data_IF_341646556427
#
_entry.id   IF_341646556427
#
_cell.length_a   1.000
_cell.length_b   1.000
_cell.length_c   1.000
_cell.angle_alpha   90.00
_cell.angle_beta   90.00
_cell.angle_gamma   90.00
#
_symmetry.space_group_name_H-M   'P 1'
#
loop_
_entity.id
_entity.type
_entity.pdbx_description
1 polymer ?
#
# COMPACT_ATOMS: atom_id res chain seq x y z
N UNK A 1 25.57 -9.03 -17.36
CA UNK A 1 25.47 -8.93 -16.47
C UNK A 1 24.73 -8.94 -16.14
N UNK A 2 24.50 -9.29 -16.06
CA UNK A 2 23.43 -8.93 -15.57
C UNK A 2 23.00 -8.94 -15.14
N UNK A 3 22.92 -8.65 -15.58
CA UNK A 3 21.65 -8.50 -15.59
C UNK A 3 21.07 -8.53 -13.92
N UNK A 4 22.04 -8.09 -13.19
CA UNK A 4 21.78 -8.77 -11.61
C UNK A 4 21.26 -7.53 -10.69
N UNK A 5 20.81 -6.20 -12.13
CA UNK A 5 20.58 -4.94 -11.51
C UNK A 5 19.13 -4.73 -11.68
N UNK A 6 18.38 -5.49 -10.19
CA UNK A 6 16.91 -5.80 -10.76
C UNK A 6 16.61 -4.53 -9.88
N UNK A 7 15.90 -3.69 -10.84
CA UNK A 7 15.03 -2.18 -9.96
C UNK A 7 14.28 -2.31 -8.56
N UNK A 8 14.58 -1.80 -7.67
CA UNK A 8 13.66 -1.98 -6.56
C UNK A 8 12.38 -1.79 -6.19
N UNK A 9 11.68 -2.91 -5.91
CA UNK A 9 9.72 -2.92 -6.29
C UNK A 9 9.66 -1.58 -4.81
N UNK A 10 8.50 -0.67 -5.29
CA UNK A 10 8.31 0.32 -4.09
C UNK A 10 6.66 -0.09 -3.85
N UNK A 11 6.56 0.05 -2.56
CA UNK A 11 5.49 -0.06 -1.62
C UNK A 11 5.33 1.13 -0.85
N UNK A 12 4.10 1.58 -1.06
CA UNK A 12 3.23 2.43 -0.49
C UNK A 12 2.40 1.83 0.95
N UNK A 13 3.03 2.41 2.17
CA UNK A 13 2.09 2.16 3.30
C UNK A 13 1.72 3.72 3.93
N UNK A 14 0.42 3.08 4.19
CA UNK A 14 -0.19 4.22 4.51
C UNK A 14 -0.56 3.92 5.77
N UNK A 15 -0.27 3.83 7.00
CA UNK A 15 -0.51 3.15 8.46
C UNK A 15 0.02 4.03 9.48
N UNK A 16 -1.20 4.49 10.50
CA UNK A 16 -0.98 5.85 11.70
C UNK A 16 -0.27 5.59 12.68
N UNK A 17 -0.45 4.04 13.16
CA UNK A 17 0.09 3.36 13.88
C UNK A 17 1.40 2.99 13.60
N UNK A 18 2.52 3.74 14.38
CA UNK A 18 3.92 3.11 14.51
C UNK A 18 4.26 2.13 14.14
N UNK A 19 4.22 1.19 15.40
CA UNK A 19 4.05 -0.43 15.78
C UNK A 19 3.92 -1.06 14.71
N UNK A 20 2.89 -0.92 13.98
CA UNK A 20 2.05 -1.58 13.04
C UNK A 20 2.81 -1.42 11.57
N UNK A 21 3.13 -0.16 11.53
CA UNK A 21 4.23 0.15 10.04
C UNK A 21 5.31 -0.56 10.20
N UNK A 22 6.09 -0.54 11.41
CA UNK A 22 7.70 -1.63 11.66
C UNK A 22 6.95 -2.30 11.47
N UNK A 23 6.52 -3.22 12.12
CA UNK A 23 5.78 -4.98 12.10
C UNK A 23 5.96 -4.75 10.04
N UNK A 24 4.98 -4.27 9.63
CA UNK A 24 4.86 -4.66 8.08
C UNK A 24 5.70 -4.27 7.54
N UNK A 25 6.45 -3.45 7.37
CA UNK A 25 7.84 -2.80 6.90
C UNK A 25 9.06 -4.05 7.46
N UNK A 26 8.89 -4.79 8.26
CA UNK A 26 9.86 -5.81 8.70
C UNK A 26 9.41 -6.90 7.95
N UNK A 27 8.52 -7.14 7.88
CA UNK A 27 7.92 -8.37 7.54
C UNK A 27 7.44 -8.64 5.84
N UNK A 28 7.35 -7.25 5.45
CA UNK A 28 8.09 -7.52 3.70
C UNK A 28 9.81 -7.68 3.74
N UNK A 29 10.36 -7.02 4.50
CA UNK A 29 11.71 -6.63 4.24
C UNK A 29 12.35 -7.89 3.75
N UNK A 30 11.98 -9.25 4.93
CA UNK A 30 12.01 -10.60 5.33
C UNK A 30 11.77 -11.76 4.06
N UNK A 31 10.48 -10.90 3.14
CA UNK A 31 10.08 -11.94 2.53
C UNK A 31 10.89 -11.72 1.17
N UNK A 32 10.08 -12.47 -0.27
CA UNK A 32 10.29 -12.62 -1.32
C UNK A 32 9.27 -11.63 -2.45
N UNK A 33 9.67 -10.11 -3.14
CA UNK A 33 10.85 -10.52 -3.77
C UNK A 33 12.08 -9.66 -2.35
N UNK A 34 13.17 -9.52 -2.78
CA UNK A 34 13.96 -8.88 -1.71
C UNK A 34 13.84 -7.46 -1.48
N UNK A 35 14.31 -7.20 -3.24
CA UNK A 35 14.48 -5.85 -3.55
C UNK A 35 12.96 -4.64 -3.26
N UNK A 36 12.80 -4.67 -2.55
CA UNK A 36 11.70 -3.88 -1.63
C UNK A 36 12.13 -2.66 -1.00
N UNK A 37 11.56 -1.63 -1.56
CA UNK A 37 11.70 -0.27 -0.85
C UNK A 37 10.29 0.11 -0.16
N UNK A 38 9.90 0.20 1.12
CA UNK A 38 8.78 0.91 1.71
C UNK A 38 8.93 2.38 2.00
N UNK A 39 8.27 3.02 1.74
CA UNK A 39 7.86 4.52 1.70
C UNK A 39 6.36 4.25 2.80
N UNK A 40 6.40 4.68 4.20
CA UNK A 40 6.15 5.08 5.05
C UNK A 40 5.27 6.34 5.50
N UNK A 41 4.05 6.49 5.14
CA UNK A 41 3.26 7.82 5.59
C UNK A 41 2.21 7.74 6.34
N UNK A 42 2.07 8.19 7.21
CA UNK A 42 1.10 8.16 8.46
C UNK A 42 -0.09 9.00 8.60
N UNK A 43 -1.08 9.48 7.63
CA UNK A 43 -1.88 10.00 7.38
C UNK A 43 -2.67 10.04 6.17
N UNK A 44 -3.75 10.28 5.72
CA UNK A 44 -4.31 10.38 4.24
C UNK A 44 -3.86 11.49 3.59
N UNK A 45 -3.59 12.70 4.03
CA UNK A 45 -3.11 13.63 3.60
C UNK A 45 -1.72 13.70 2.77
N UNK A 46 -0.94 13.10 3.59
CA UNK A 46 0.36 12.80 3.47
C UNK A 46 0.33 11.49 1.86
N UNK A 47 -0.73 10.54 2.17
CA UNK A 47 -0.52 9.67 1.33
C UNK A 47 -0.88 10.33 0.27
N UNK A 48 -2.20 10.97 -0.19
CA UNK A 48 -2.79 12.03 -1.45
C UNK A 48 -1.27 12.90 -2.24
N UNK A 49 -0.92 13.45 -0.98
CA UNK A 49 0.54 14.35 -1.73
C UNK A 49 1.68 13.75 -2.07
N UNK A 50 2.24 12.40 -1.63
CA UNK A 50 2.82 11.66 -2.18
C UNK A 50 2.50 10.95 -3.38
N UNK A 51 1.34 10.51 -4.00
CA UNK A 51 1.04 10.11 -4.79
C UNK A 51 0.72 10.83 -5.95
N UNK A 52 -0.08 12.20 -5.47
CA UNK A 52 0.00 13.28 -6.60
C UNK A 52 1.45 14.41 -6.71
N UNK A 53 2.19 14.20 -5.71
CA UNK A 53 3.56 14.53 -5.87
C UNK A 53 3.85 15.60 -6.00
N UNK A 54 2.87 16.29 -4.26
CA UNK A 54 2.46 17.53 -3.87
C UNK A 54 3.90 17.91 -2.55
N UNK A 55 3.68 19.24 -2.12
CA UNK A 55 4.90 19.70 -1.04
C UNK A 55 5.92 19.07 -1.00
N UNK A 56 6.32 18.48 0.08
CA UNK A 56 7.07 17.87 0.30
C UNK A 56 7.49 16.17 -0.47
N UNK A 57 6.51 16.04 -1.35
CA UNK A 57 7.00 14.81 -2.10
C UNK A 57 7.35 14.88 -3.48
N UNK A 58 6.80 16.26 -3.99
CA UNK A 58 7.00 16.52 -5.39
C UNK A 58 8.18 16.24 -6.08
N UNK A 59 9.40 15.95 -5.53
CA UNK A 59 10.49 15.38 -6.33
C UNK A 59 10.20 13.40 -6.49
N UNK A 60 10.03 13.28 -8.03
CA UNK A 60 9.71 12.12 -8.94
C UNK A 60 11.09 11.14 -7.90
N UNK A 61 12.33 11.10 -8.04
CA UNK A 61 13.35 10.73 -7.85
C UNK A 61 13.44 10.25 -6.10
N UNK A 62 12.57 11.22 -5.45
CA UNK A 62 12.39 10.73 -3.86
C UNK A 62 11.11 9.95 -3.68
N UNK A 63 10.11 10.26 -4.49
CA UNK A 63 8.85 9.34 -4.41
C UNK A 63 8.54 9.07 -5.71
N UNK A 64 8.86 7.54 -5.72
CA UNK A 64 8.84 7.03 -7.02
C UNK A 64 8.05 6.35 -6.93
N UNK A 65 6.67 6.06 -8.13
CA UNK A 65 5.56 5.27 -7.97
C UNK A 65 5.56 3.83 -7.40
N UNK A 66 4.61 4.13 -6.86
CA UNK A 66 4.47 2.96 -5.98
C UNK A 66 3.98 1.72 -6.94
N UNK A 67 4.48 0.21 -7.16
CA UNK A 67 4.10 -0.79 -7.34
C UNK A 67 2.74 -1.65 -6.53
N UNK A 68 2.64 -1.28 -5.47
CA UNK A 68 1.74 -1.66 -4.42
C UNK A 68 1.36 -0.86 -3.13
N UNK A 69 0.01 -0.53 -3.20
CA UNK A 69 -0.76 0.38 -2.01
C UNK A 69 -1.19 -0.43 -0.99
N UNK A 70 -0.16 -0.09 0.43
CA UNK A 70 -0.83 -1.00 1.64
C UNK A 70 -2.05 0.00 2.00
N UNK A 71 -3.08 -0.06 2.92
CA UNK A 71 -3.88 1.22 2.78
C UNK A 71 -4.38 0.93 3.82
N UNK A 72 -4.43 1.37 5.69
CA UNK A 72 -5.36 1.05 6.90
C UNK A 72 -6.58 2.31 6.11
N UNK A 73 -7.89 1.69 6.78
CA UNK A 73 -8.97 2.61 6.43
C UNK A 73 -9.25 3.50 7.83
N UNK A 74 -8.37 3.42 8.89
CA UNK A 74 -8.44 4.21 10.40
C UNK A 74 -7.44 5.17 10.13
N UNK A 75 -7.74 6.12 9.40
CA UNK A 75 -6.50 6.54 9.34
C UNK A 75 -7.07 8.63 10.28
N UNK A 76 -6.01 9.26 10.52
CA UNK A 76 -6.27 10.76 10.77
C UNK A 76 -6.75 11.67 9.38
N UNK A 77 -6.79 12.48 9.70
CA UNK A 77 -7.30 13.80 8.70
C UNK A 77 -8.13 13.19 7.43
N UNK A 78 -7.64 12.56 6.19
CA UNK A 78 -8.25 12.11 5.00
C UNK A 78 -8.60 10.73 5.66
N UNK A 79 -9.99 10.45 5.80
CA UNK A 79 -10.26 8.86 5.94
C UNK A 79 -9.46 8.07 4.60
N UNK A 80 -9.31 6.55 4.68
CA UNK A 80 -8.78 5.94 3.88
C UNK A 80 -9.38 5.46 3.29
N UNK A 81 -10.81 5.33 3.15
CA UNK A 81 -11.62 5.33 2.27
C UNK A 81 -12.12 6.69 1.34
N UNK A 82 -11.48 7.69 1.48
CA UNK A 82 -11.55 8.98 1.21
C UNK A 82 -10.47 9.29 0.32
N UNK A 83 -9.37 8.34 0.52
CA UNK A 83 -8.06 8.21 0.10
C UNK A 83 -8.18 6.95 -1.35
N UNK A 84 -8.35 6.05 -0.89
CA UNK A 84 -8.75 5.21 -1.93
C UNK A 84 -9.76 5.35 -3.05
N UNK A 85 -10.48 6.38 -2.99
CA UNK A 85 -11.86 7.29 -4.07
C UNK A 85 -10.98 7.92 -5.06
N UNK A 86 -10.19 8.71 -3.98
CA UNK A 86 -9.41 9.93 -5.13
C UNK A 86 -8.52 8.92 -5.69
N UNK A 87 -7.66 8.11 -5.42
CA UNK A 87 -6.61 7.08 -6.33
C UNK A 87 -7.50 6.74 -7.32
N UNK A 88 -8.63 6.12 -6.92
CA UNK A 88 -9.25 4.95 -7.76
C UNK A 88 -10.18 6.22 -9.10
N UNK A 89 -10.16 7.03 -8.62
CA UNK A 89 -11.04 8.25 -9.62
C UNK A 89 -10.12 9.42 -9.90
N UNK A 90 -8.83 9.21 -10.22
CA UNK A 90 -7.96 9.76 -10.32
C UNK A 90 -7.95 9.81 -12.26
N UNK A 91 -7.67 10.99 -12.88
CA UNK A 91 -7.58 11.46 -14.42
C UNK A 91 -6.41 10.15 -14.79
N UNK A 92 -5.34 10.30 -13.94
CA UNK A 92 -3.90 9.85 -13.98
C UNK A 92 -4.37 8.08 -14.29
N UNK A 93 -4.68 7.66 -15.21
CA UNK A 93 -4.65 6.01 -15.39
C UNK A 93 -3.56 5.28 -15.15
N UNK A 94 -2.30 5.78 -14.89
CA UNK A 94 -1.19 5.02 -14.07
C UNK A 94 -1.51 4.50 -12.51
N UNK A 95 -1.94 5.83 -11.71
CA UNK A 95 -2.00 6.01 -10.41
C UNK A 95 -3.60 4.84 -10.33
N UNK A 96 -4.76 5.07 -11.02
CA UNK A 96 -5.63 4.45 -11.26
C UNK A 96 -5.42 2.83 -10.66
N UNK A 97 -4.49 2.04 -11.68
CA UNK A 97 -4.24 0.93 -11.49
C UNK A 97 -3.40 0.55 -10.92
N UNK A 98 -2.60 1.17 -10.03
CA UNK A 98 -1.79 0.60 -8.68
C UNK A 98 -2.70 -0.37 -8.05
N UNK A 99 -2.55 -1.41 -7.60
CA UNK A 99 -3.16 -2.22 -6.74
C UNK A 99 -3.13 -1.74 -5.43
N UNK A 100 -4.11 -1.48 -5.16
CA UNK A 100 -4.81 -1.08 -3.61
C UNK A 100 -4.91 -2.12 -2.03
N UNK A 101 -4.43 -2.89 -1.55
CA UNK A 101 -4.76 -3.63 -0.28
C UNK A 101 -5.19 -2.96 0.45
N UNK A 102 -6.70 -2.93 0.97
CA UNK A 102 -6.63 -2.46 2.34
C UNK A 102 -6.55 -3.33 3.29
N UNK A 103 -5.79 -2.88 4.67
CA UNK A 103 -5.39 -3.71 5.51
C UNK A 103 -5.86 -2.61 6.92
N UNK A 104 -7.07 -3.60 7.73
CA UNK A 104 -7.80 -2.74 8.46
C UNK A 104 -7.65 -3.89 9.63
N UNK A 105 -8.23 -3.20 11.03
CA UNK A 105 -8.58 -4.23 12.10
C UNK A 105 -9.94 -3.83 12.27
N UNK A 106 -10.65 -2.89 11.47
CA UNK A 106 -12.14 -3.03 10.99
C UNK A 106 -12.63 -4.26 10.65
N UNK A 107 -14.08 -5.31 11.14
CA UNK A 107 -14.26 -6.24 10.17
C UNK A 107 -15.78 -5.59 10.33
N UNK A 108 -16.02 -4.68 10.39
CA UNK A 108 -17.60 -3.78 9.30
C UNK A 108 -17.54 -3.88 8.58
N UNK A 109 -18.64 -4.72 8.19
CA UNK A 109 -19.44 -5.49 6.65
C UNK A 109 -19.81 -4.25 6.02
N UNK A 110 -19.79 -2.97 6.37
CA UNK A 110 -19.90 -1.64 5.66
C UNK A 110 -19.15 -1.37 5.42
N UNK A 111 -17.77 -1.23 6.06
CA UNK A 111 -16.25 -0.57 5.47
C UNK A 111 -15.83 -1.65 4.57
N UNK A 112 -15.91 -3.03 4.40
CA UNK A 112 -15.98 -3.65 3.37
C UNK A 112 -16.57 -3.34 1.88
N UNK A 113 -17.71 -3.35 2.26
CA UNK A 113 -18.25 -2.82 1.00
C UNK A 113 -18.26 -1.84 0.12
N UNK A 114 -17.85 -1.00 1.50
CA UNK A 114 -17.84 0.52 0.73
C UNK A 114 -15.94 0.58 -0.05
N UNK A 115 -15.17 -0.58 0.35
CA UNK A 115 -14.22 -0.52 0.22
C UNK A 115 -14.27 -1.02 -1.69
N UNK A 116 -14.73 -2.35 -1.31
CA UNK A 116 -14.95 -2.88 -3.13
C UNK A 116 -15.60 -1.95 -4.03
N UNK A 117 -16.67 -1.28 -3.28
CA UNK A 117 -17.01 -0.23 -4.28
C UNK A 117 -16.72 1.13 -4.63
N UNK A 118 -15.46 1.36 -4.30
CA UNK A 118 -14.70 2.47 -4.13
C UNK A 118 -13.48 1.38 -4.89
N UNK A 119 -13.11 0.16 -5.50
CA UNK A 119 -12.43 -0.39 -6.37
C UNK A 119 -11.14 -0.65 -5.52
N UNK A 120 -10.83 -1.16 -4.37
CA UNK A 120 -9.65 -1.74 -3.29
C UNK A 120 -9.83 -2.96 -4.50
N UNK A 121 -8.56 -3.70 -4.52
CA UNK A 121 -8.01 -4.83 -5.21
C UNK A 121 -8.44 -6.12 -4.61
N UNK A 122 -8.03 -5.61 -2.82
CA UNK A 122 -8.48 -6.94 -1.74
C UNK A 122 -8.69 -5.76 -0.33
N UNK A 123 -9.35 -6.51 0.70
CA UNK A 123 -10.17 -6.26 1.75
C UNK A 123 -9.02 -7.43 2.80
N UNK A 124 -8.61 -6.93 3.70
CA UNK A 124 -7.55 -7.76 4.38
C UNK A 124 -7.87 -7.18 5.99
N UNK A 125 -8.62 -7.92 6.97
CA UNK A 125 -8.61 -7.97 8.07
C UNK A 125 -7.41 -8.20 8.76
N UNK A 126 -6.42 -7.34 9.63
CA UNK A 126 -5.00 -7.76 10.12
C UNK A 126 -5.36 -8.49 11.35
N UNK A 127 -4.98 -9.86 11.08
CA UNK A 127 -4.68 -10.54 12.09
C UNK A 127 -4.15 -10.06 13.60
N UNK A 128 -4.67 -10.22 14.53
CA UNK A 128 -4.08 -10.00 16.15
C UNK A 128 -2.52 -11.07 16.35
N UNK A 129 -2.63 -12.35 15.92
CA UNK A 129 -1.45 -13.02 15.89
C UNK A 129 -0.47 -12.34 15.09
N UNK A 130 0.85 -12.69 15.71
CA UNK A 130 1.73 -11.80 15.37
C UNK A 130 2.42 -12.75 13.97
N UNK A 131 2.80 -13.94 14.40
CA UNK A 131 3.00 -14.78 13.17
C UNK A 131 2.21 -14.87 12.13
N UNK A 132 1.10 -14.85 12.29
CA UNK A 132 -0.54 -14.73 11.32
C UNK A 132 -0.18 -13.38 10.35
N UNK A 133 -0.28 -12.46 11.32
CA UNK A 133 0.20 -11.44 10.33
C UNK A 133 1.54 -11.24 9.36
N UNK A 134 2.87 -11.84 10.21
CA UNK A 134 4.13 -11.96 9.32
C UNK A 134 4.08 -12.62 8.26
N UNK A 135 2.70 -13.72 8.13
CA UNK A 135 2.59 -14.51 7.55
C UNK A 135 1.97 -14.12 5.51
N UNK A 136 0.74 -13.06 6.31
CA UNK A 136 0.19 -12.38 5.74
C UNK A 136 0.45 -11.22 4.74
N UNK A 137 1.74 -10.79 5.51
CA UNK A 137 2.61 -10.11 4.75
C UNK A 137 3.42 -10.36 3.60
N UNK A 138 3.40 -11.33 4.20
CA UNK A 138 5.16 -12.72 3.31
C UNK A 138 3.78 -12.46 2.06
N UNK A 139 2.79 -12.66 2.33
CA UNK A 139 1.52 -13.89 1.21
C UNK A 139 1.31 -12.44 0.23
N UNK A 140 0.97 -11.34 0.76
CA UNK A 140 0.71 -9.79 0.21
C UNK A 140 1.60 -9.39 -0.87
N UNK A 141 3.18 -9.55 -0.19
CA UNK A 141 3.64 -9.00 -1.18
C UNK A 141 4.42 -10.10 -2.28
N UNK A 142 4.01 -11.56 -1.91
CA UNK A 142 4.44 -12.23 -2.89
C UNK A 142 3.46 -12.25 -3.98
N UNK A 143 1.76 -12.35 -3.76
CA UNK A 143 1.26 -12.12 -5.09
C UNK A 143 1.20 -11.44 -5.22
N UNK A 144 1.25 -9.39 -5.08
CA UNK A 144 1.11 -8.38 -5.71
C UNK A 144 2.49 -8.36 -6.61
N UNK A 145 3.64 -8.35 -5.74
CA UNK A 145 5.10 -7.98 -6.28
C UNK A 145 5.97 -9.11 -7.34
N UNK A 146 5.28 -10.60 -7.25
CA UNK A 146 5.97 -11.63 -7.86
C UNK A 146 4.91 -12.07 -8.47
N UNK A 147 3.64 -12.62 -8.46
CA UNK A 147 2.71 -13.13 -9.11
C UNK A 147 1.65 -11.98 -9.70
N UNK A 148 1.46 -11.44 -9.15
CA UNK A 148 0.40 -10.39 -10.20
C UNK A 148 0.93 -9.76 -11.31
N UNK A 149 0.27 -9.99 -12.60
CA UNK A 149 0.92 -9.12 -13.59
C UNK A 149 0.30 -7.97 -13.90
N UNK A 150 0.84 -6.43 -13.97
CA UNK A 150 0.12 -5.18 -13.88
C UNK A 150 -0.26 -5.04 -14.98
N UNK A 151 -1.53 -4.35 -15.37
CA UNK A 151 -1.88 -3.62 -16.61
C UNK A 151 -0.30 -2.81 -17.10
N UNK A 152 -0.18 -3.01 -18.08
CA UNK A 152 0.59 -2.39 -18.61
C UNK A 152 0.33 -0.80 -19.28
#
# INVERSE_FOLDING_TARGET
MNGSCQKPLHVLLVEDDPDHADLVTFSLAESQPKAKVVHHVSDGDAALDYLFRRGAFADPDQCPRPHLILLDLRLPKVDGLAVLKEIKTSSDEELRRIPVVVLTSSEADGDTATAYDCRANSYVVKPVDYEKFHQLMADIGYYWLVWNHPAA
#
